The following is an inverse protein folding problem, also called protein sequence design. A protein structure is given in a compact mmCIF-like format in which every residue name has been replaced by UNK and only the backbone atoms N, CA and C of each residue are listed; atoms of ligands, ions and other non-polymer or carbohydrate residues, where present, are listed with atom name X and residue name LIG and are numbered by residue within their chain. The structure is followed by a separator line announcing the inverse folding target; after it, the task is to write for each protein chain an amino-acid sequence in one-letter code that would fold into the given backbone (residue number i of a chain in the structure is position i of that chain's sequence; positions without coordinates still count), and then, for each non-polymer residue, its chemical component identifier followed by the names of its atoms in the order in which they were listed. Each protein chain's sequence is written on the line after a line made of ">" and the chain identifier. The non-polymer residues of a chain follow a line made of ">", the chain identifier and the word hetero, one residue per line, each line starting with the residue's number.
data_IF_842350985567
#
_entry.id   IF_842350985567
#
_cell.length_a   1.000
_cell.length_b   1.000
_cell.length_c   1.000
_cell.angle_alpha   90.00
_cell.angle_beta   90.00
_cell.angle_gamma   90.00
#
_symmetry.space_group_name_H-M   'P 1'
#
loop_
_entity.id
_entity.type
_entity.pdbx_description
1 polymer ?
#
# COMPACT_ATOMS: atom_id res chain seq x y z
N UNK A 1 18.21 -39.03 -16.09
CA UNK A 1 17.89 -37.81 -16.53
C UNK A 1 16.02 -37.24 -16.25
N UNK A 2 16.44 -36.09 -15.32
CA UNK A 2 14.96 -36.03 -14.49
C UNK A 2 15.02 -34.36 -15.45
N UNK A 3 13.22 -34.79 -16.23
CA UNK A 3 13.07 -33.43 -16.70
C UNK A 3 12.06 -32.84 -15.64
N UNK A 4 12.89 -31.39 -15.45
CA UNK A 4 12.68 -30.25 -14.36
C UNK A 4 11.15 -29.63 -15.17
N UNK A 5 9.93 -30.30 -15.18
CA UNK A 5 9.10 -29.75 -15.62
C UNK A 5 8.63 -28.25 -14.78
N UNK A 6 9.04 -27.20 -15.23
CA UNK A 6 8.91 -25.78 -15.35
C UNK A 6 7.38 -25.55 -15.27
N UNK A 7 6.29 -26.02 -14.50
CA UNK A 7 4.83 -25.21 -14.75
C UNK A 7 4.67 -23.74 -14.38
N UNK A 8 5.47 -23.02 -14.95
CA UNK A 8 4.94 -21.59 -14.99
C UNK A 8 3.99 -21.28 -14.35
N UNK A 9 3.24 -20.87 -13.33
CA UNK A 9 1.72 -20.19 -12.83
C UNK A 9 1.41 -19.55 -13.96
N UNK A 10 0.59 -19.50 -15.29
CA UNK A 10 0.28 -18.85 -16.08
C UNK A 10 -1.12 -18.27 -15.50
N UNK A 11 -1.49 -18.83 -14.02
CA UNK A 11 -2.87 -18.54 -13.38
C UNK A 11 -2.53 -16.81 -12.65
N UNK A 12 -1.65 -16.46 -12.17
CA UNK A 12 -1.68 -15.16 -11.94
C UNK A 12 -1.83 -14.04 -12.66
N UNK A 13 -1.22 -14.07 -13.91
CA UNK A 13 -1.42 -13.33 -15.09
C UNK A 13 -2.29 -12.49 -15.15
N UNK A 14 -3.47 -13.40 -15.00
CA UNK A 14 -4.69 -12.35 -15.71
C UNK A 14 -5.25 -11.56 -14.39
N UNK A 15 -5.31 -11.88 -13.65
CA UNK A 15 -5.49 -11.04 -12.54
C UNK A 15 -4.71 -9.99 -12.33
N UNK A 16 -4.29 -10.14 -12.47
CA UNK A 16 -2.86 -8.61 -12.70
C UNK A 16 -3.36 -7.82 -13.71
N UNK A 17 -3.96 -8.24 -14.37
CA UNK A 17 -4.04 -7.55 -15.54
C UNK A 17 -5.48 -5.91 -15.56
N UNK A 18 -6.25 -6.57 -14.62
CA UNK A 18 -7.45 -5.94 -14.13
C UNK A 18 -7.15 -5.31 -12.69
N UNK A 19 -6.07 -5.50 -11.91
CA UNK A 19 -6.22 -4.80 -10.33
C UNK A 19 -5.19 -4.10 -9.91
N UNK A 20 -5.57 -2.73 -9.06
CA UNK A 20 -5.33 -1.61 -8.76
C UNK A 20 -3.76 -1.78 -9.08
N UNK A 21 -2.90 -0.49 -9.03
CA UNK A 21 -1.70 -0.40 -9.26
C UNK A 21 -1.23 0.25 -8.20
N UNK A 22 -1.02 0.63 -7.31
CA UNK A 22 -0.13 1.27 -6.51
C UNK A 22 1.51 1.87 -6.84
N UNK A 23 2.24 2.76 -6.23
CA UNK A 23 3.30 3.11 -6.40
C UNK A 23 3.60 4.12 -5.31
N UNK A 24 4.09 3.41 -4.53
CA UNK A 24 4.88 4.27 -3.07
C UNK A 24 5.74 4.63 -3.14
N UNK A 25 6.05 6.36 -2.51
CA UNK A 25 7.67 6.73 -2.78
C UNK A 25 7.92 7.09 -1.24
N UNK A 26 8.26 6.45 -0.99
CA UNK A 26 8.77 7.25 1.18
C UNK A 26 9.56 8.31 1.06
N UNK A 27 9.39 10.00 1.28
CA UNK A 27 10.23 10.84 1.60
C UNK A 27 10.58 11.27 2.82
N UNK A 28 11.76 11.31 3.49
CA UNK A 28 12.43 11.86 4.32
C UNK A 28 12.62 13.36 4.17
N UNK A 29 11.78 14.34 5.17
CA UNK A 29 12.03 15.62 5.07
C UNK A 29 13.79 16.00 5.60
N UNK A 30 14.27 17.12 4.69
CA UNK A 30 15.73 17.49 5.02
C UNK A 30 15.49 18.60 6.46
N UNK A 31 16.32 18.12 7.44
CA UNK A 31 15.75 18.92 8.54
C UNK A 31 14.84 20.66 8.34
N UNK A 32 13.99 21.06 8.98
CA UNK A 32 13.54 22.52 9.00
C UNK A 32 12.80 22.83 7.22
N UNK A 33 12.81 21.75 6.45
CA UNK A 33 12.43 21.37 5.08
C UNK A 33 10.89 20.97 4.70
N UNK A 34 10.34 20.32 5.90
CA UNK A 34 8.78 19.51 5.70
C UNK A 34 7.76 20.22 5.28
N UNK A 35 7.80 21.64 5.60
CA UNK A 35 6.47 22.13 4.25
C UNK A 35 7.22 22.50 3.28
N UNK A 36 8.24 22.57 2.80
CA UNK A 36 9.01 23.03 1.44
C UNK A 36 8.48 21.38 1.05
N UNK A 37 8.61 20.46 1.33
CA UNK A 37 8.76 18.92 1.00
C UNK A 37 7.15 18.77 0.57
N UNK A 38 6.14 19.31 1.35
CA UNK A 38 4.38 19.24 1.53
C UNK A 38 4.31 20.31 0.15
N UNK A 39 4.86 21.42 -0.19
CA UNK A 39 4.79 21.88 -1.38
C UNK A 39 4.67 21.66 -2.58
N UNK A 40 5.93 20.59 -2.68
CA UNK A 40 6.93 20.30 -3.57
C UNK A 40 5.65 18.86 -4.37
N UNK A 41 4.99 18.31 -2.87
CA UNK A 41 4.51 17.06 -3.23
C UNK A 41 3.46 18.05 -4.04
N UNK A 42 2.29 18.87 -3.40
CA UNK A 42 1.32 19.53 -3.97
C UNK A 42 0.88 20.00 -4.95
N UNK A 43 2.19 20.44 -5.81
CA UNK A 43 2.48 20.68 -7.39
C UNK A 43 2.59 19.27 -8.27
N UNK A 44 3.46 18.42 -7.50
CA UNK A 44 3.44 17.23 -7.71
C UNK A 44 2.51 16.45 -8.37
N UNK A 45 1.16 16.48 -7.33
CA UNK A 45 -0.02 15.88 -7.45
C UNK A 45 -0.91 16.48 -8.50
N UNK A 46 -0.88 17.92 -8.12
CA UNK A 46 -1.39 18.27 -9.41
C UNK A 46 -0.99 18.16 -11.15
N UNK A 47 -0.09 18.01 -10.97
CA UNK A 47 0.71 17.52 -12.40
C UNK A 47 -0.25 16.19 -12.76
N UNK A 48 0.62 15.58 -11.59
CA UNK A 48 -0.57 13.93 -11.96
C UNK A 48 -1.51 13.62 -11.80
N UNK A 49 -2.62 14.72 -11.47
CA UNK A 49 -3.84 14.34 -11.18
C UNK A 49 -4.80 14.91 -12.74
N UNK A 50 -3.44 16.17 -13.04
CA UNK A 50 -3.76 16.53 -14.63
C UNK A 50 -3.81 15.49 -15.58
N UNK A 51 -2.64 14.59 -15.57
CA UNK A 51 -2.64 13.37 -16.44
C UNK A 51 -3.61 12.38 -16.40
N UNK A 52 -3.89 12.10 -15.48
CA UNK A 52 -5.48 11.44 -14.89
C UNK A 52 -4.86 10.25 -13.88
N UNK A 53 -3.84 10.12 -13.39
CA UNK A 53 -3.06 9.59 -11.97
C UNK A 53 -3.55 9.89 -10.76
N UNK A 54 -4.17 9.39 -10.17
CA UNK A 54 -4.88 9.42 -8.35
C UNK A 54 -3.91 9.83 -7.69
N UNK A 55 -3.44 10.09 -6.87
CA UNK A 55 -2.53 10.81 -5.75
C UNK A 55 -3.39 11.15 -4.75
N UNK A 56 -2.11 10.15 -3.70
CA UNK A 56 -2.69 10.73 -1.72
C UNK A 56 -1.40 10.96 -1.25
N UNK A 57 -0.76 11.74 -0.42
CA UNK A 57 -0.24 12.12 0.40
C UNK A 57 -0.87 11.80 1.71
N UNK A 58 0.56 10.93 2.76
CA UNK A 58 0.11 10.06 3.83
C UNK A 58 1.60 10.22 4.91
N UNK A 59 0.89 11.48 5.75
CA UNK A 59 1.79 11.88 7.10
C UNK A 59 1.93 10.03 7.80
N UNK A 60 3.68 9.88 7.82
CA UNK A 60 3.82 8.15 9.08
C UNK A 60 4.02 9.18 10.18
N UNK A 61 3.29 8.29 10.95
CA UNK A 61 3.41 8.42 12.44
C UNK A 61 4.26 7.45 13.11
N UNK A 62 3.72 6.49 14.05
CA UNK A 62 3.90 5.78 15.01
C UNK A 62 4.55 4.40 13.90
N UNK A 63 5.51 3.61 14.55
CA UNK A 63 6.79 3.11 13.15
C UNK A 63 7.09 3.80 12.79
N UNK A 64 7.67 4.56 12.22
CA UNK A 64 8.93 5.59 11.77
C UNK A 64 9.11 6.53 11.79
N UNK A 65 10.22 7.32 11.17
CA UNK A 65 11.00 8.76 11.52
C UNK A 65 10.18 9.86 11.15
N UNK A 66 9.17 10.11 11.19
CA UNK A 66 7.91 11.07 10.69
C UNK A 66 8.56 11.37 8.80
N UNK A 67 8.68 10.17 8.12
CA UNK A 67 8.73 10.23 6.74
C UNK A 67 7.38 10.71 5.96
N UNK A 68 6.80 11.20 4.40
CA UNK A 68 5.60 11.05 3.86
C UNK A 68 5.76 10.28 2.95
N UNK A 69 4.71 9.45 2.60
CA UNK A 69 4.13 8.71 1.35
C UNK A 69 3.91 9.56 0.40
N UNK A 70 3.77 9.60 -0.77
CA UNK A 70 3.48 9.73 -2.08
C UNK A 70 3.05 8.69 -2.97
N UNK A 71 1.75 8.85 -2.86
CA UNK A 71 1.12 7.53 -3.68
C UNK A 71 0.39 7.52 -4.68
N UNK A 72 0.82 7.14 -5.92
CA UNK A 72 0.43 7.17 -7.21
C UNK A 72 -0.50 5.81 -7.11
N UNK A 73 -2.00 6.16 -7.87
CA UNK A 73 -2.91 5.18 -7.82
C UNK A 73 -3.08 4.72 -9.34
N UNK A 74 -3.40 3.51 -9.94
CA UNK A 74 -3.80 3.69 -11.43
C UNK A 74 -4.72 1.98 -10.94
N UNK A 75 -5.99 2.50 -12.35
CA UNK A 75 -7.25 1.24 -11.85
C UNK A 75 -6.78 -0.17 -13.00
N UNK A 76 -5.28 -0.14 -13.30
CA UNK A 76 -4.96 -1.76 -13.94
C UNK A 76 -3.90 -1.44 -14.36
N UNK A 77 -3.29 -2.47 -14.79
CA UNK A 77 -2.03 -2.66 -15.28
C UNK A 77 -1.83 -1.67 -16.76
N UNK A 78 -2.84 -1.75 -17.50
CA UNK A 78 -3.02 -0.72 -19.35
C UNK A 78 -2.76 0.50 -18.52
N UNK A 79 -3.74 1.14 -17.78
CA UNK A 79 -3.54 2.64 -17.77
C UNK A 79 -2.27 2.94 -16.42
N UNK A 80 -1.58 2.43 -15.90
CA UNK A 80 -0.58 2.53 -15.17
C UNK A 80 1.00 2.47 -16.58
N UNK A 81 0.73 1.78 -17.10
CA UNK A 81 1.66 1.64 -18.49
C UNK A 81 1.40 2.94 -19.56
N UNK A 82 0.06 3.24 -19.86
CA UNK A 82 -0.14 4.36 -20.56
C UNK A 82 0.07 6.19 -19.67
N UNK A 83 -0.79 5.74 -18.79
CA UNK A 83 -0.01 7.12 -17.82
C UNK A 83 1.56 6.81 -17.02
N UNK A 84 2.12 6.28 -16.80
CA UNK A 84 3.50 6.54 -16.72
C UNK A 84 4.40 6.95 -18.02
N UNK A 85 3.70 6.33 -19.29
CA UNK A 85 4.63 7.15 -20.17
C UNK A 85 4.07 8.65 -21.06
N UNK A 86 3.15 8.61 -20.55
CA UNK A 86 2.29 10.47 -20.72
C UNK A 86 3.03 11.04 -19.56
N UNK A 87 3.39 10.88 -18.45
CA UNK A 87 4.38 11.00 -16.91
C UNK A 87 5.39 11.49 -17.85
N UNK A 88 6.32 10.40 -18.10
CA UNK A 88 7.50 10.38 -18.81
C UNK A 88 8.01 11.42 -19.63
N UNK A 89 6.53 11.70 -20.51
CA UNK A 89 6.76 12.40 -22.01
C UNK A 89 6.17 14.13 -21.46
N UNK A 90 6.06 14.60 -20.07
CA UNK A 90 5.24 15.45 -20.03
C UNK A 90 6.05 16.68 -19.54
N UNK A 91 5.90 17.46 -20.31
CA UNK A 91 7.10 18.99 -20.52
C UNK A 91 7.06 19.67 -18.91
N UNK A 92 5.21 19.82 -18.16
CA UNK A 92 5.25 19.99 -16.88
C UNK A 92 5.95 19.14 -15.51
N UNK A 93 5.90 18.12 -16.07
CA UNK A 93 6.63 16.86 -14.92
C UNK A 93 8.20 16.93 -15.03
N UNK A 94 8.95 17.24 -16.47
CA UNK A 94 10.17 17.41 -16.02
C UNK A 94 10.40 18.23 -15.81
N UNK A 95 9.57 19.90 -15.96
CA UNK A 95 10.34 21.17 -15.69
C UNK A 95 10.27 21.23 -13.83
N UNK A 96 9.05 20.73 -13.27
CA UNK A 96 8.99 20.37 -12.02
C UNK A 96 10.30 19.71 -11.38
N UNK A 97 10.55 18.36 -11.73
CA UNK A 97 11.78 17.28 -11.43
C UNK A 97 12.79 18.41 -11.59
N UNK A 98 12.82 19.11 -12.90
CA UNK A 98 14.35 19.64 -12.81
C UNK A 98 14.40 20.92 -11.88
N UNK A 99 13.47 21.22 -11.45
CA UNK A 99 13.19 22.20 -10.34
C UNK A 99 13.45 22.02 -9.04
N UNK A 100 12.60 20.92 -8.56
CA UNK A 100 13.11 20.05 -7.34
C UNK A 100 14.69 19.54 -7.32
N UNK A 101 15.04 18.89 -8.50
CA UNK A 101 16.61 18.11 -8.76
C UNK A 101 17.38 19.65 -8.03
N UNK A 102 17.54 20.65 -8.49
CA UNK A 102 18.19 21.88 -8.12
C UNK A 102 17.89 22.63 -7.02
N UNK A 103 17.41 22.18 -6.22
CA UNK A 103 17.22 22.34 -4.67
C UNK A 103 16.23 21.79 -3.95
N UNK A 104 16.22 20.32 -3.41
CA UNK A 104 15.79 19.62 -3.07
C UNK A 104 15.60 19.63 -1.71
N UNK A 105 14.16 19.14 -1.43
CA UNK A 105 13.88 19.16 0.36
C UNK A 105 13.24 18.08 0.85
N UNK A 106 13.93 16.56 0.17
CA UNK A 106 13.86 15.92 0.61
C UNK A 106 14.52 14.19 0.31
N UNK A 107 14.78 13.62 0.90
CA UNK A 107 15.61 12.18 0.30
C UNK A 107 14.44 11.05 -0.02
N UNK A 108 14.80 10.52 -1.40
CA UNK A 108 13.59 9.21 -1.45
C UNK A 108 14.09 8.20 -0.33
N UNK A 109 13.56 7.50 0.65
CA UNK A 109 14.18 6.53 1.58
C UNK A 109 13.62 4.65 0.86
N UNK A 110 12.09 4.85 0.19
CA UNK A 110 12.27 4.01 -0.31
C UNK A 110 11.14 4.35 -1.82
N UNK A 111 11.15 3.13 -2.39
CA UNK A 111 10.24 3.19 -3.14
C UNK A 111 9.51 1.60 -3.50
N UNK A 112 8.36 1.78 -3.92
CA UNK A 112 7.69 0.07 -3.83
C UNK A 112 6.34 -0.08 -4.71
N UNK A 113 5.72 -0.75 -5.73
CA UNK A 113 5.00 -0.83 -6.18
C UNK A 113 4.31 -1.89 -5.87
N UNK A 114 2.53 -1.82 -5.37
CA UNK A 114 1.36 -3.23 -4.73
C UNK A 114 0.98 -3.04 -5.77
N UNK A 115 -0.12 -4.54 -5.82
CA UNK A 115 -1.09 -5.07 -6.81
C UNK A 115 -2.04 -5.46 -5.38
N UNK A 116 -3.40 -4.85 -6.05
CA UNK A 116 -4.42 -5.14 -4.98
C UNK A 116 -4.81 -6.91 -5.18
N UNK A 117 -5.11 -7.30 -4.38
CA UNK A 117 -5.48 -8.78 -4.20
C UNK A 117 -6.66 -8.41 -4.01
N UNK A 118 -7.74 -8.12 -3.62
CA UNK A 118 -8.61 -7.80 -3.45
C UNK A 118 -9.53 -7.46 -4.62
N UNK A 119 -10.15 -8.07 -5.86
CA UNK A 119 -11.40 -6.91 -6.92
C UNK A 119 -12.05 -6.85 -6.33
N UNK A 120 -12.84 -7.25 -5.25
CA UNK A 120 -14.29 -6.56 -4.58
C UNK A 120 -13.85 -5.37 -4.32
N UNK A 121 -12.36 -4.92 -3.84
CA UNK A 121 -12.41 -3.49 -3.35
C UNK A 121 -11.19 -2.80 -4.28
N UNK A 122 -11.98 -2.49 -5.89
CA UNK A 122 -11.48 -1.63 -6.92
C UNK A 122 -11.54 -0.24 -6.41
N UNK A 123 -10.23 0.23 -5.78
CA UNK A 123 -10.06 1.51 -5.90
C UNK A 123 -10.51 2.93 -6.12
N UNK A 124 -11.58 3.10 -6.18
CA UNK A 124 -12.17 4.43 -6.30
C UNK A 124 -12.30 4.74 -5.16
N UNK A 125 -11.71 3.94 -3.98
CA UNK A 125 -12.29 4.99 -2.35
C UNK A 125 -10.54 5.51 -2.71
N UNK A 126 -10.28 6.37 -2.49
CA UNK A 126 -9.24 7.05 -1.96
C UNK A 126 -9.30 7.17 -0.39
N UNK A 127 -8.19 7.29 0.07
CA UNK A 127 -8.08 7.85 1.76
C UNK A 127 -8.69 9.34 1.81
N UNK A 128 -9.57 9.67 2.49
CA UNK A 128 -9.78 11.04 2.34
C UNK A 128 -9.10 11.81 3.49
N UNK A 129 -8.48 13.12 2.87
CA UNK A 129 -7.98 13.78 4.44
C UNK A 129 -8.49 13.47 5.92
N UNK A 130 -7.49 13.11 6.95
CA UNK A 130 -8.14 12.66 8.44
C UNK A 130 -8.35 11.43 8.56
N UNK A 131 -8.49 10.48 7.90
CA UNK A 131 -8.32 9.01 7.86
C UNK A 131 -7.48 8.67 8.11
N UNK A 132 -7.19 7.58 8.74
CA UNK A 132 -5.58 7.13 9.86
C UNK A 132 -5.69 5.71 9.21
N UNK A 133 -4.74 5.35 8.65
CA UNK A 133 -4.09 4.15 8.14
C UNK A 133 -3.48 2.85 8.98
N UNK A 134 -3.44 1.88 9.37
CA UNK A 134 -2.61 1.13 9.99
C UNK A 134 -1.99 -0.07 8.95
N UNK A 135 -1.02 0.33 8.09
CA UNK A 135 -0.18 -0.24 7.61
C UNK A 135 0.53 -1.76 8.73
N UNK A 136 0.32 -3.12 7.58
CA UNK A 136 1.09 -3.82 7.92
C UNK A 136 1.59 -4.78 6.99
N UNK A 137 3.17 -4.76 7.27
CA UNK A 137 3.98 -5.79 6.09
C UNK A 137 4.09 -6.65 6.62
N UNK A 138 4.07 -8.41 5.85
CA UNK A 138 4.17 -9.62 6.14
C UNK A 138 4.53 -9.87 4.82
N UNK A 139 5.75 -11.21 5.44
CA UNK A 139 6.82 -11.80 4.12
C UNK A 139 6.39 -13.39 4.62
N UNK A 140 5.61 -13.71 3.50
CA UNK A 140 5.20 -15.19 3.73
C UNK A 140 6.09 -16.05 3.81
N UNK A 141 5.58 -17.04 4.81
CA UNK A 141 6.81 -18.72 4.59
C UNK A 141 7.38 -18.66 3.12
N UNK A 142 8.61 -19.53 3.11
CA UNK A 142 8.76 -19.94 1.70
C UNK A 142 7.72 -20.40 0.62
N UNK A 143 7.71 -20.61 -0.32
CA UNK A 143 6.93 -21.12 -1.76
C UNK A 143 5.77 -20.60 -1.54
N UNK A 144 5.29 -21.57 -2.47
CA UNK A 144 3.82 -21.31 -3.01
C UNK A 144 2.64 -21.29 -1.63
N UNK A 145 3.06 -22.80 -1.14
CA UNK A 145 1.74 -22.70 0.01
C UNK A 145 2.09 -21.76 0.94
N UNK A 146 3.02 -21.08 1.43
CA UNK A 146 3.44 -19.80 2.40
C UNK A 146 2.60 -18.53 2.06
N UNK A 147 2.59 -18.25 0.91
CA UNK A 147 2.01 -17.38 -0.29
C UNK A 147 0.63 -17.35 0.07
N UNK A 148 0.22 -18.35 -0.53
CA UNK A 148 -1.33 -18.82 -0.22
C UNK A 148 -1.92 -18.80 0.57
N UNK A 149 -1.25 -19.37 1.61
CA UNK A 149 -1.84 -19.04 3.01
C UNK A 149 -1.88 -18.02 3.67
N UNK A 150 -0.94 -16.89 3.54
CA UNK A 150 -0.81 -15.60 3.66
C UNK A 150 -1.98 -15.36 3.29
N UNK A 151 -2.14 -15.08 1.90
CA UNK A 151 -3.38 -14.91 1.33
C UNK A 151 -4.36 -15.15 1.51
N UNK A 152 -5.22 -16.33 1.75
CA UNK A 152 -6.37 -16.76 2.81
C UNK A 152 -6.25 -16.26 3.89
N UNK A 153 -5.48 -16.22 5.24
CA UNK A 153 -5.20 -15.62 6.09
C UNK A 153 -6.30 -13.77 6.09
N UNK A 154 -5.02 -13.04 5.25
CA UNK A 154 -5.47 -12.03 4.99
C UNK A 154 -7.49 -11.72 4.38
N UNK A 155 -7.85 -12.57 3.48
CA UNK A 155 -9.38 -12.46 2.95
C UNK A 155 -10.04 -13.04 4.51
N UNK A 156 -9.74 -13.80 5.38
CA UNK A 156 -10.81 -14.17 6.70
C UNK A 156 -10.05 -12.79 7.54
N UNK A 157 -8.88 -12.32 7.97
CA UNK A 157 -8.94 -11.75 8.48
C UNK A 157 -9.82 -9.93 8.13
N UNK A 158 -9.73 -9.84 6.83
CA UNK A 158 -10.31 -8.85 6.22
C UNK A 158 -11.81 -8.73 6.73
N UNK A 159 -12.63 -9.71 6.61
CA UNK A 159 -13.98 -9.99 7.08
C UNK A 159 -14.77 -9.47 7.90
N UNK A 160 -13.83 -10.41 8.94
CA UNK A 160 -13.77 -10.01 10.44
C UNK A 160 -13.58 -8.53 11.00
N UNK A 161 -12.40 -7.57 10.41
CA UNK A 161 -12.40 -6.64 10.71
C UNK A 161 -13.17 -5.71 9.91
N UNK A 162 -13.78 -6.02 8.81
CA UNK A 162 -14.78 -4.53 8.39
C UNK A 162 -15.83 -4.79 8.91
N UNK A 163 -16.59 -6.35 9.43
CA UNK A 163 -17.93 -6.88 10.17
C UNK A 163 -17.45 -5.64 11.68
N UNK A 164 -16.21 -5.11 12.15
CA UNK A 164 -15.74 -4.48 13.13
C UNK A 164 -15.80 -3.07 13.32
N UNK A 165 -15.93 -2.69 11.60
CA UNK A 165 -16.05 -1.08 10.77
C UNK A 165 -14.77 -0.82 10.63
N UNK A 166 -13.81 -1.43 10.68
CA UNK A 166 -12.52 -0.86 9.53
C UNK A 166 -13.00 -1.35 8.09
N UNK A 167 -12.38 -0.46 7.12
CA UNK A 167 -12.02 -0.70 5.98
C UNK A 167 -10.54 -1.39 5.68
N UNK A 168 -10.98 -2.05 4.71
CA UNK A 168 -9.42 -3.60 4.64
C UNK A 168 -8.97 -3.02 3.27
N UNK A 169 -7.96 -3.18 2.97
CA UNK A 169 -7.14 -3.05 1.62
C UNK A 169 -5.89 -4.19 1.44
N UNK A 170 -6.17 -5.21 0.75
CA UNK A 170 -4.69 -6.22 0.34
C UNK A 170 -4.06 -5.97 -0.57
N UNK A 171 -2.73 -6.29 -0.28
CA UNK A 171 -1.91 -6.08 -1.86
C UNK A 171 -0.71 -7.01 -1.56
N UNK A 172 -0.12 -7.23 -2.62
CA UNK A 172 1.08 -7.58 -3.10
C UNK A 172 2.02 -6.59 -3.36
N UNK A 173 3.60 -7.28 -2.71
CA UNK A 173 4.61 -6.09 -3.55
C UNK A 173 5.02 -6.94 -4.94
N UNK A 174 4.65 -5.77 -6.08
CA UNK A 174 5.32 -6.16 -7.04
C UNK A 174 6.76 -5.93 -7.46
N UNK A 175 6.78 -4.69 -7.31
CA UNK A 175 8.29 -4.22 -7.66
C UNK A 175 8.82 -3.38 -6.40
N UNK A 176 10.21 -4.03 -6.23
CA UNK A 176 10.78 -3.30 -4.93
C UNK A 176 12.04 -4.32 -4.76
N UNK A 177 12.73 -4.41 -3.75
CA UNK A 177 13.77 -5.55 -2.93
C UNK A 177 13.08 -6.83 -2.17
N UNK A 178 11.08 -6.15 -2.03
CA UNK A 178 10.31 -6.58 -1.32
C UNK A 178 9.68 -7.17 -1.65
N UNK A 179 10.15 -7.56 -3.26
CA UNK A 179 9.16 -8.69 -4.32
C UNK A 179 8.48 -9.76 -3.15
N UNK A 180 6.97 -10.00 -3.39
CA UNK A 180 6.16 -11.42 -2.83
C UNK A 180 6.26 -10.81 -1.28
N UNK A 181 6.46 -10.16 -0.51
CA UNK A 181 5.60 -9.41 0.55
C UNK A 181 4.28 -8.70 -0.20
N UNK A 182 3.26 -9.12 1.35
CA UNK A 182 2.31 -8.31 1.07
C UNK A 182 1.97 -7.40 1.98
N UNK A 183 1.31 -6.89 2.20
CA UNK A 183 0.72 -5.15 3.03
C UNK A 183 -0.62 -5.44 3.37
N UNK A 184 -1.35 -5.44 4.34
CA UNK A 184 -2.52 -5.68 4.95
C UNK A 184 -3.03 -3.88 5.73
N UNK A 185 -3.06 -3.44 4.84
CA UNK A 185 -4.38 -1.89 5.52
C UNK A 185 -5.27 -2.00 6.07
N UNK A 186 -5.55 -1.57 7.33
CA UNK A 186 -6.49 -1.39 8.34
C UNK A 186 -6.86 0.39 8.17
N UNK A 187 -8.31 1.07 7.50
CA UNK A 187 -8.63 2.37 7.26
C UNK A 187 -9.43 2.58 7.60
N UNK A 188 -9.75 3.74 8.61
CA UNK A 188 -10.05 4.53 9.63
C UNK A 188 -10.24 5.71 9.69
N UNK A 189 -12.09 6.82 10.20
CA UNK A 189 -12.32 7.57 9.92
C UNK A 189 -11.63 8.51 10.33
N UNK A 190 -11.07 8.19 11.65
CA UNK A 190 -9.71 9.02 12.43
C UNK A 190 -9.54 7.93 13.56
N UNK A 191 -8.87 8.78 14.37
CA UNK A 191 -8.15 7.41 15.51
C UNK A 191 -8.82 7.36 16.68
N UNK A 192 -10.12 8.07 16.98
CA UNK A 192 -11.35 7.61 17.71
C UNK A 192 -11.71 6.38 17.24
N UNK A 193 -12.23 6.69 15.65
CA UNK A 193 -12.41 5.14 15.25
C UNK A 193 -11.58 3.89 15.42
N UNK A 194 -10.29 4.28 15.21
CA UNK A 194 -9.27 3.62 14.92
C UNK A 194 -9.57 2.81 16.73
N UNK A 195 -9.39 3.56 17.11
CA UNK A 195 -9.48 2.94 19.10
C UNK A 195 -10.62 2.27 19.33
N UNK A 196 -12.14 2.73 18.78
CA UNK A 196 -13.35 1.85 18.87
C UNK A 196 -13.18 0.47 18.25
N UNK A 197 -12.73 0.40 17.09
CA UNK A 197 -12.43 -0.78 16.35
C UNK A 197 -11.40 -1.93 17.03
N UNK A 198 -10.14 -1.32 17.65
CA UNK A 198 -9.10 -1.87 18.36
C UNK A 198 -9.75 -2.93 19.70
N UNK A 199 -10.38 -1.86 20.34
CA UNK A 199 -11.44 -2.09 21.64
C UNK A 199 -12.48 -3.35 21.33
N UNK A 200 -13.04 -2.90 20.14
CA UNK A 200 -13.91 -3.96 19.69
C UNK A 200 -12.86 -5.50 19.51
N UNK A 201 -12.32 -6.08 19.01
CA UNK A 201 -10.94 -6.46 18.44
C UNK A 201 -10.72 -7.28 19.53
N UNK A 202 -10.48 -6.40 20.61
CA UNK A 202 -9.69 -7.14 21.66
C UNK A 202 -11.14 -7.97 22.38
N UNK A 203 -11.93 -8.17 22.11
CA UNK A 203 -13.11 -8.84 22.87
C UNK A 203 -13.79 -9.91 22.15
N UNK A 204 -14.02 -9.59 20.02
CA UNK A 204 -14.35 -10.38 19.69
C UNK A 204 -14.14 -11.94 19.31
N UNK A 205 -15.30 -12.25 19.47
CA UNK A 205 -14.84 -14.00 19.24
C UNK A 205 -14.50 -14.57 18.02
N UNK A 206 -14.89 -13.83 17.28
CA UNK A 206 -14.35 -14.60 15.96
C UNK A 206 -12.86 -14.13 15.47
N UNK A 207 -12.23 -12.98 15.62
CA UNK A 207 -10.72 -12.77 15.78
C UNK A 207 -10.11 -13.43 16.91
N UNK A 208 -10.42 -13.65 18.23
CA UNK A 208 -10.18 -14.17 19.26
C UNK A 208 -9.59 -16.21 18.86
N UNK A 209 -10.58 -16.68 18.09
CA UNK A 209 -11.22 -17.75 17.39
C UNK A 209 -9.76 -17.68 16.10
N UNK A 210 -9.57 -16.80 15.25
CA UNK A 210 -8.83 -17.01 14.40
C UNK A 210 -7.63 -16.63 14.59
N UNK A 211 -7.01 -15.61 15.45
CA UNK A 211 -5.93 -15.80 16.23
C UNK A 211 -5.18 -16.80 16.79
N UNK A 212 -6.39 -17.68 17.69
CA UNK A 212 -6.05 -18.78 18.08
C UNK A 212 -5.73 -20.11 17.15
N UNK A 213 -6.18 -20.28 15.75
CA UNK A 213 -6.37 -21.16 14.54
C UNK A 213 -4.60 -20.75 14.22
N UNK A 214 -4.34 -19.10 14.28
CA UNK A 214 -3.10 -19.06 13.32
C UNK A 214 -1.53 -19.76 14.47
N UNK A 215 -1.90 -19.60 15.51
CA UNK A 215 -1.02 -19.91 16.69
C UNK A 215 -1.11 -21.56 16.58
N UNK A 216 -1.73 -22.17 16.72
CA UNK A 216 -2.03 -23.40 16.27
C UNK A 216 -1.83 -24.35 15.20
N UNK A 217 -1.91 -23.82 14.31
CA UNK A 217 -1.29 -23.82 12.99
C UNK A 217 0.10 -24.71 12.68
N UNK A 218 0.05 -25.90 12.18
CA UNK A 218 1.61 -25.96 12.42
C UNK A 218 2.48 -25.09 11.41
N UNK A 219 3.95 -24.50 11.67
CA UNK A 219 4.57 -23.68 10.82
C UNK A 219 4.29 -22.46 11.29
N UNK A 220 5.13 -21.26 10.71
CA UNK A 220 4.52 -20.40 11.00
C UNK A 220 4.45 -19.59 9.35
N UNK A 221 3.03 -19.38 9.17
CA UNK A 221 2.20 -19.22 7.68
C UNK A 221 3.21 -17.68 7.23
N UNK A 222 3.80 -16.93 8.26
CA UNK A 222 4.12 -15.49 7.82
C UNK A 222 5.01 -14.71 8.47
N UNK A 223 5.80 -14.35 8.63
CA UNK A 223 6.47 -13.29 9.49
C UNK A 223 6.26 -11.57 9.53
N UNK A 224 5.66 -10.91 10.93
CA UNK A 224 5.64 -9.35 10.57
C UNK A 224 6.47 -8.83 10.51
N UNK A 225 6.95 -7.84 8.92
CA UNK A 225 8.11 -7.04 9.07
C UNK A 225 8.30 -5.91 9.26
N UNK A 226 7.11 -4.68 9.83
CA UNK A 226 6.40 -4.01 10.49
C UNK A 226 5.20 -3.66 10.28
N UNK A 227 4.59 -2.71 11.30
CA UNK A 227 3.53 -1.95 11.18
C UNK A 227 3.57 -0.48 11.60
N UNK A 228 3.01 0.30 10.67
CA UNK A 228 3.37 2.12 10.57
C UNK A 228 1.79 2.04 10.66
N UNK A 229 1.19 3.43 11.83
CA UNK A 229 0.22 4.10 11.48
C UNK A 229 0.68 5.80 11.05
N UNK A 230 -0.30 5.90 10.12
CA UNK A 230 -0.22 6.57 9.11
C UNK A 230 -1.20 7.34 8.66
N UNK A 231 -1.63 8.55 8.89
CA UNK A 231 -2.75 9.73 8.60
C UNK A 231 -2.97 10.53 6.98
N UNK A 232 -4.13 10.30 6.44
CA UNK A 232 -3.74 11.10 5.08
C UNK A 232 -4.47 12.63 4.95
N UNK A 233 -3.26 13.14 4.53
CA UNK A 233 -3.01 15.29 4.55
C UNK A 233 -4.08 15.06 3.14
N UNK A 234 -3.90 14.61 2.01
CA UNK A 234 -4.55 14.85 0.75
C UNK A 234 -4.02 14.24 0.31
N UNK A 235 -5.45 14.02 -0.60
CA UNK A 235 -5.40 13.66 -1.91
C UNK A 235 -6.48 14.07 -3.34
N UNK A 236 -6.25 13.66 -4.92
CA UNK A 236 -6.02 14.13 -5.68
C UNK A 236 -6.88 12.79 -6.69
N UNK A 237 -7.80 13.15 -7.46
CA UNK A 237 -8.67 12.48 -8.45
C UNK A 237 -8.37 12.53 -9.83
#
# INVERSE_FOLDING_TARGET
>A
MRNILFSLGLFSLFQIANAEILEVYTWKPYPGKAGQLLLDMQEAASIHSGLGIGVSINALGVGTAQDIDYVLRFNDLESWGRLSDANVNSPEWNAFAAKVGANPSAELVSSFSLVNQDSSNMANDFTEPGQVINAFRWKPASGLEGTNALRQGFLTAKGIHENLGARVETYEINSSVDVGQMQYLMIYDSYSHMAEVNAAMATDPEWLAFQSSVVAAPGQAATLVWAIVASTIANWD
#
